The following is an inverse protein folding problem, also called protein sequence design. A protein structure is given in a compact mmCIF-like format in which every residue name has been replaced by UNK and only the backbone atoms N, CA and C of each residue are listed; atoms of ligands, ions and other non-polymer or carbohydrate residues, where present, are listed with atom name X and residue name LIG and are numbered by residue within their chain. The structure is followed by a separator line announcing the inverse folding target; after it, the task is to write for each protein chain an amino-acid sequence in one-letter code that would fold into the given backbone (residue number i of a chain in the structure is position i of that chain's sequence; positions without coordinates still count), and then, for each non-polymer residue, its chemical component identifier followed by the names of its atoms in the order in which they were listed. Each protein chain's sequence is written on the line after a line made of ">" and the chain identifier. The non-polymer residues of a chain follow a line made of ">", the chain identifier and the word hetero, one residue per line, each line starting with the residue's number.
data_IF_809824161416
#
_entry.id   IF_809824161416
#
_cell.length_a   1.000
_cell.length_b   1.000
_cell.length_c   1.000
_cell.angle_alpha   90.00
_cell.angle_beta   90.00
_cell.angle_gamma   90.00
#
_symmetry.space_group_name_H-M   'P 1'
#
loop_
_entity.id
_entity.type
_entity.pdbx_description
1 polymer ?
#
# COMPACT_ATOMS: atom_id res chain seq x y z
N UNK A 1 -4.54 -74.31 17.36
CA UNK A 1 -4.47 -73.08 18.00
C UNK A 1 -5.05 -72.32 17.65
N UNK A 2 -6.21 -71.80 17.09
CA UNK A 2 -6.59 -70.73 16.66
C UNK A 2 -5.99 -68.92 17.22
N UNK A 3 -5.36 -68.31 17.06
CA UNK A 3 -4.83 -67.35 16.81
C UNK A 3 -6.11 -66.13 16.35
N UNK A 4 -7.08 -65.96 16.87
CA UNK A 4 -8.09 -65.06 16.78
C UNK A 4 -7.12 -64.07 16.71
N UNK A 5 -7.37 -62.93 15.56
CA UNK A 5 -7.38 -61.60 15.47
C UNK A 5 -8.45 -60.63 15.98
N UNK A 6 -8.26 -59.83 17.31
CA UNK A 6 -9.14 -59.23 17.68
C UNK A 6 -8.44 -57.24 16.98
N UNK A 7 -9.28 -56.66 16.44
CA UNK A 7 -9.57 -55.53 16.08
C UNK A 7 -10.45 -54.62 16.77
N UNK A 8 -9.74 -53.64 17.45
CA UNK A 8 -10.36 -52.90 18.37
C UNK A 8 -10.23 -51.07 17.72
N UNK A 9 -11.29 -50.41 18.04
CA UNK A 9 -11.54 -48.83 17.98
C UNK A 9 -11.63 -48.42 18.70
N UNK A 10 -11.19 -46.74 19.27
CA UNK A 10 -11.11 -46.09 20.35
C UNK A 10 -11.27 -44.14 19.50
N UNK A 11 -11.34 -43.69 20.32
CA UNK A 11 -11.29 -42.12 20.11
C UNK A 11 -9.93 -41.67 20.64
N UNK A 12 -9.04 -41.19 20.72
CA UNK A 12 -7.69 -40.73 21.66
C UNK A 12 -7.73 -38.77 21.60
N UNK A 13 -8.06 -37.96 22.43
CA UNK A 13 -7.75 -36.30 22.59
C UNK A 13 -6.16 -35.99 23.04
N UNK A 14 -5.70 -35.28 22.17
CA UNK A 14 -4.59 -34.98 22.23
C UNK A 14 -4.04 -33.99 22.90
N UNK A 15 -4.08 -33.21 24.25
CA UNK A 15 -3.39 -31.66 24.63
C UNK A 15 -2.24 -31.64 24.47
N UNK A 16 -1.59 -30.51 23.81
CA UNK A 16 -0.44 -30.21 23.60
C UNK A 16 -0.64 -29.29 24.67
N UNK A 17 0.72 -28.69 25.58
CA UNK A 17 1.05 -27.77 26.43
C UNK A 17 2.07 -27.38 26.61
N UNK A 18 2.32 -25.65 26.48
CA UNK A 18 3.25 -25.12 26.28
C UNK A 18 4.06 -25.08 25.51
N UNK A 19 3.54 -25.24 24.15
CA UNK A 19 4.22 -24.91 23.01
C UNK A 19 4.91 -23.77 22.90
N UNK A 20 6.08 -23.82 22.25
CA UNK A 20 6.81 -22.65 22.40
C UNK A 20 7.70 -22.77 20.79
N UNK A 21 7.37 -21.90 19.95
CA UNK A 21 8.07 -21.72 18.66
C UNK A 21 8.89 -20.30 18.98
N UNK A 22 10.57 -20.82 18.41
CA UNK A 22 11.87 -19.34 17.68
C UNK A 22 11.66 -19.53 16.30
N UNK A 23 11.80 -18.56 15.97
CA UNK A 23 11.66 -18.67 14.43
C UNK A 23 12.87 -17.59 13.97
N UNK A 24 13.75 -17.61 13.19
CA UNK A 24 14.54 -16.37 12.81
C UNK A 24 14.31 -16.18 11.33
N UNK A 25 13.34 -15.11 10.78
CA UNK A 25 13.39 -15.28 9.72
C UNK A 25 14.51 -13.60 8.78
N UNK A 26 14.97 -14.14 7.65
CA UNK A 26 15.54 -12.53 6.69
C UNK A 26 14.45 -12.33 5.57
N UNK A 27 14.53 -11.26 5.49
CA UNK A 27 13.72 -10.38 4.43
C UNK A 27 15.00 -10.05 3.60
N UNK A 28 14.72 -10.97 2.57
CA UNK A 28 15.14 -10.64 1.38
C UNK A 28 15.23 -10.05 0.45
N UNK A 29 15.22 -9.90 -0.86
CA UNK A 29 14.94 -8.69 -1.98
C UNK A 29 14.25 -9.91 -3.27
N UNK A 30 13.90 -10.04 -3.98
CA UNK A 30 13.15 -10.57 -5.12
C UNK A 30 13.99 -9.92 -6.43
N UNK A 31 13.67 -9.98 -7.49
CA UNK A 31 14.03 -9.46 -9.18
C UNK A 31 13.11 -8.37 -9.21
N UNK A 32 12.08 -7.67 -8.43
CA UNK A 32 11.38 -6.27 -8.74
C UNK A 32 11.83 -5.92 -7.52
N UNK A 33 12.64 -6.62 -7.05
CA UNK A 33 13.06 -5.48 -5.23
C UNK A 33 11.83 -5.54 -4.42
N UNK A 34 10.92 -6.84 -4.58
CA UNK A 34 10.44 -6.78 -3.48
C UNK A 34 10.55 -7.66 -2.38
N UNK A 35 10.04 -7.82 -1.11
CA UNK A 35 10.22 -8.30 0.57
C UNK A 35 9.92 -9.31 -0.41
N UNK A 36 11.19 -10.68 0.42
CA UNK A 36 10.80 -11.85 0.31
C UNK A 36 11.51 -12.30 1.64
N UNK A 37 10.53 -12.71 2.38
CA UNK A 37 10.45 -13.45 3.75
C UNK A 37 11.29 -14.36 3.56
N UNK A 38 11.95 -15.16 4.51
CA UNK A 38 12.76 -16.52 4.17
C UNK A 38 13.03 -17.10 5.70
N UNK A 39 12.82 -18.13 5.96
CA UNK A 39 13.05 -18.94 7.35
C UNK A 39 14.31 -19.19 7.21
N UNK A 40 15.12 -18.68 8.04
CA UNK A 40 17.00 -19.34 8.54
C UNK A 40 16.94 -20.36 9.46
N UNK A 41 16.15 -20.35 10.53
CA UNK A 41 15.90 -21.44 11.46
C UNK A 41 14.31 -21.19 11.87
N UNK A 42 14.26 -22.80 12.09
CA UNK A 42 12.77 -22.41 13.32
C UNK A 42 13.30 -23.70 14.13
N UNK A 43 12.74 -23.30 15.38
CA UNK A 43 12.65 -24.50 16.92
C UNK A 43 11.15 -24.28 17.55
N UNK A 44 10.69 -25.40 17.42
CA UNK A 44 9.71 -25.85 18.38
C UNK A 44 9.98 -26.44 19.26
N UNK A 45 9.18 -26.38 20.38
CA UNK A 45 9.12 -27.26 21.30
C UNK A 45 8.22 -26.94 22.02
N UNK A 46 7.57 -28.18 22.70
CA UNK A 46 6.36 -28.61 23.27
C UNK A 46 6.61 -29.11 24.37
N UNK A 47 6.65 -28.58 25.74
CA UNK A 47 6.93 -29.31 26.98
C UNK A 47 6.13 -30.12 27.53
N UNK A 48 4.72 -30.28 27.57
CA UNK A 48 3.69 -31.37 27.80
C UNK A 48 2.82 -31.86 26.86
N UNK A 49 2.44 -33.26 27.17
CA UNK A 49 1.38 -33.84 26.56
C UNK A 49 0.44 -34.55 26.88
N UNK A 50 -0.96 -34.24 27.02
CA UNK A 50 -1.61 -35.01 27.76
C UNK A 50 -2.69 -35.99 26.38
N UNK A 51 -3.11 -36.96 27.14
CA UNK A 51 -3.54 -37.92 26.14
C UNK A 51 -4.82 -38.19 27.16
N UNK A 52 -6.16 -38.15 26.58
CA UNK A 52 -7.38 -38.57 26.97
C UNK A 52 -7.75 -39.87 26.42
N UNK A 53 -8.65 -40.52 26.52
CA UNK A 53 -8.66 -42.15 26.00
C UNK A 53 -10.24 -42.33 26.10
N UNK A 54 -11.77 -42.20 25.33
CA UNK A 54 -12.74 -42.52 25.88
C UNK A 54 -12.75 -44.16 25.64
N UNK A 55 -11.72 -44.58 25.75
CA UNK A 55 -12.42 -46.26 26.31
C UNK A 55 -10.78 -46.94 27.02
N UNK A 56 -11.09 -47.44 28.05
CA UNK A 56 -10.48 -48.45 28.86
C UNK A 56 -9.38 -49.62 28.36
N UNK A 57 -10.01 -49.93 26.96
CA UNK A 57 -9.26 -50.96 26.72
C UNK A 57 -8.04 -50.29 25.43
N UNK A 58 -8.37 -48.75 24.95
CA UNK A 58 -7.15 -48.04 24.95
C UNK A 58 -6.29 -47.83 25.41
N UNK A 59 -6.37 -47.29 26.61
CA UNK A 59 -5.97 -47.06 28.38
C UNK A 59 -4.67 -47.49 28.66
N UNK A 60 -5.40 -48.80 28.47
CA UNK A 60 -3.96 -50.27 28.88
C UNK A 60 -3.09 -50.38 27.57
N UNK A 61 -3.22 -49.91 26.65
CA UNK A 61 -2.21 -49.91 25.09
C UNK A 61 -1.52 -48.92 25.73
N UNK A 62 -2.19 -47.97 25.47
CA UNK A 62 -1.28 -46.63 26.14
C UNK A 62 -0.25 -46.74 26.70
N UNK A 63 -0.80 -47.02 28.53
CA UNK A 63 0.22 -47.46 29.28
C UNK A 63 1.06 -48.26 29.01
N UNK A 64 1.02 -48.97 27.93
CA UNK A 64 2.72 -49.84 27.70
C UNK A 64 3.26 -49.54 26.72
N UNK A 65 3.07 -48.52 26.25
CA UNK A 65 3.62 -47.51 24.78
C UNK A 65 3.92 -46.14 26.28
N UNK A 66 3.79 -45.85 27.27
CA UNK A 66 3.57 -44.72 27.84
C UNK A 66 4.41 -43.95 28.25
N UNK A 67 5.79 -44.04 27.17
CA UNK A 67 7.07 -43.33 27.65
C UNK A 67 7.45 -43.24 26.09
N UNK A 68 7.10 -43.71 25.50
CA UNK A 68 7.54 -43.86 23.64
C UNK A 68 6.47 -43.16 22.74
N UNK A 69 5.27 -43.22 22.75
CA UNK A 69 4.55 -42.67 22.07
C UNK A 69 3.91 -40.88 22.31
N UNK A 70 4.09 -40.38 23.67
CA UNK A 70 4.11 -39.39 23.81
C UNK A 70 5.43 -38.37 23.21
N UNK A 71 6.43 -38.60 23.28
CA UNK A 71 7.44 -38.53 23.14
C UNK A 71 8.32 -38.40 21.63
N UNK A 72 7.72 -39.07 20.91
CA UNK A 72 7.29 -39.28 19.28
C UNK A 72 6.11 -38.13 18.97
N UNK A 73 5.09 -38.17 19.27
CA UNK A 73 4.19 -37.69 18.88
C UNK A 73 4.60 -36.09 19.22
N UNK A 74 5.19 -35.21 20.44
CA UNK A 74 6.01 -34.74 20.48
C UNK A 74 7.08 -34.59 19.06
N UNK A 75 7.76 -35.12 19.20
CA UNK A 75 8.91 -34.39 18.20
C UNK A 75 8.62 -34.53 16.58
N UNK A 76 7.04 -35.18 16.45
CA UNK A 76 6.87 -35.36 15.16
C UNK A 76 6.08 -34.05 15.13
N UNK A 77 4.96 -33.45 16.11
CA UNK A 77 4.34 -32.03 16.51
C UNK A 77 5.11 -31.15 15.35
N UNK A 78 6.45 -31.11 16.49
CA UNK A 78 7.30 -29.73 17.03
C UNK A 78 7.89 -29.71 15.15
N UNK A 79 8.53 -30.89 14.26
CA UNK A 79 8.52 -31.02 13.14
C UNK A 79 8.24 -30.05 12.04
N UNK A 80 6.67 -31.00 12.30
CA UNK A 80 4.90 -30.72 11.52
C UNK A 80 5.76 -29.08 11.41
N UNK A 81 5.08 -28.34 12.70
CA UNK A 81 4.55 -27.35 12.78
C UNK A 81 5.71 -26.42 12.08
N UNK A 82 6.93 -26.22 12.63
CA UNK A 82 7.95 -25.78 11.65
C UNK A 82 7.88 -25.99 10.22
N UNK A 83 7.67 -26.95 9.50
CA UNK A 83 7.49 -27.94 8.46
C UNK A 83 6.26 -26.29 7.67
N UNK A 84 5.53 -26.26 8.29
CA UNK A 84 4.06 -25.91 8.21
C UNK A 84 4.45 -24.41 7.67
N UNK A 85 5.20 -23.86 9.32
CA UNK A 85 5.87 -22.08 9.28
C UNK A 85 6.68 -22.07 8.31
N UNK A 86 7.92 -22.77 8.42
CA UNK A 86 8.39 -22.55 6.90
C UNK A 86 7.70 -22.45 5.67
N UNK A 87 7.26 -23.63 5.43
CA UNK A 87 6.45 -23.89 4.07
C UNK A 87 5.54 -22.05 3.39
N UNK A 88 4.76 -21.79 4.92
CA UNK A 88 4.01 -20.79 4.67
C UNK A 88 5.12 -19.25 4.52
N UNK A 89 6.30 -18.83 5.26
CA UNK A 89 7.01 -17.86 5.26
C UNK A 89 8.11 -18.11 4.00
N UNK A 90 8.51 -19.02 3.34
CA UNK A 90 9.16 -19.35 2.02
C UNK A 90 8.38 -19.28 0.83
N UNK A 91 7.32 -19.57 1.04
CA UNK A 91 6.32 -20.13 -0.33
C UNK A 91 4.91 -18.97 -0.26
N UNK A 92 4.60 -19.45 1.09
CA UNK A 92 3.00 -18.77 0.77
C UNK A 92 2.62 -16.97 0.91
N UNK A 93 3.75 -16.52 1.54
CA UNK A 93 3.70 -14.97 2.29
C UNK A 93 4.48 -14.19 1.13
N UNK A 94 5.39 -14.83 0.06
CA UNK A 94 5.87 -13.83 -0.92
C UNK A 94 4.99 -14.32 -2.03
N UNK A 95 3.77 -14.88 -2.32
CA UNK A 95 3.09 -15.06 -3.06
C UNK A 95 2.12 -13.84 -2.70
N UNK A 96 1.32 -13.67 -1.55
CA UNK A 96 0.92 -12.94 -0.81
C UNK A 96 1.56 -11.21 -1.67
N UNK A 97 3.13 -11.06 -1.28
CA UNK A 97 3.20 -9.87 -1.23
C UNK A 97 3.56 -9.54 -2.84
N UNK A 98 3.69 -10.54 -3.45
CA UNK A 98 3.36 -10.03 -5.37
C UNK A 98 2.04 -9.62 -5.62
N UNK A 99 1.35 -9.95 -4.79
CA UNK A 99 -0.58 -9.47 -5.27
C UNK A 99 -0.34 -7.70 -5.13
N UNK A 100 0.38 -7.45 -3.94
CA UNK A 100 0.67 -5.57 -3.91
C UNK A 100 1.18 -5.67 -5.48
N UNK A 101 0.02 -4.23 -5.90
CA UNK A 101 0.27 -3.79 -7.08
C UNK A 101 1.33 -2.43 -6.96
N UNK A 102 2.28 -2.35 -8.32
CA UNK A 102 3.72 -1.72 -8.06
C UNK A 102 3.45 -0.40 -8.81
N UNK A 103 2.11 -0.32 -9.07
CA UNK A 103 1.17 0.95 -9.91
C UNK A 103 -0.28 1.07 -9.19
N UNK A 104 -0.97 2.71 -8.87
CA UNK A 104 -1.74 2.39 -9.01
C UNK A 104 -2.41 2.94 -9.98
N UNK A 105 -3.89 3.53 -10.55
CA UNK A 105 -4.37 3.99 -11.70
C UNK A 105 -5.17 4.68 -11.31
N UNK A 106 -5.48 6.33 -11.75
CA UNK A 106 -6.31 7.59 -10.97
C UNK A 106 -6.49 8.57 -12.29
N UNK A 107 -7.69 7.98 -12.49
CA UNK A 107 -8.00 9.54 -13.84
C UNK A 107 -7.48 8.59 -14.93
N UNK A 108 -6.93 9.94 -15.80
CA UNK A 108 -5.80 10.03 -16.84
C UNK A 108 -4.07 9.55 -15.90
N UNK A 109 -4.06 9.59 -14.93
CA UNK A 109 -3.12 9.13 -14.17
C UNK A 109 -2.53 7.84 -13.89
N UNK A 110 -1.24 7.44 -13.83
CA UNK A 110 -0.64 6.77 -12.94
C UNK A 110 0.38 7.07 -11.86
N UNK A 111 0.58 6.19 -10.86
CA UNK A 111 1.65 6.16 -9.64
C UNK A 111 2.10 5.01 -9.85
N UNK A 112 3.58 5.22 -10.04
CA UNK A 112 4.74 3.85 -9.77
C UNK A 112 4.90 3.66 -8.59
N UNK A 113 4.36 2.85 -7.59
CA UNK A 113 4.66 1.91 -6.43
C UNK A 113 5.91 1.28 -6.53
N UNK A 114 6.75 0.79 -7.77
CA UNK A 114 7.90 -0.09 -7.85
C UNK A 114 9.07 0.43 -6.29
N UNK A 115 9.68 -0.83 -5.81
CA UNK A 115 10.40 -0.80 -4.53
C UNK A 115 11.57 -0.50 -5.49
N UNK A 116 12.19 0.87 -4.88
CA UNK A 116 13.62 1.46 -5.01
C UNK A 116 14.77 0.87 -4.63
N UNK A 117 14.84 0.37 -3.55
CA UNK A 117 15.71 -0.36 -2.97
C UNK A 117 15.39 -1.94 -2.07
N UNK A 118 16.01 -2.79 -1.58
CA UNK A 118 15.24 -3.51 -0.29
C UNK A 118 15.08 -3.64 0.77
N UNK A 119 13.84 -3.72 1.09
CA UNK A 119 13.94 -3.54 2.39
C UNK A 119 14.56 -3.28 3.53
N UNK A 120 14.76 -2.35 4.00
CA UNK A 120 15.85 -2.03 5.30
C UNK A 120 14.69 -2.49 6.76
N UNK A 121 15.91 -3.41 7.30
CA UNK A 121 15.55 -4.24 8.48
C UNK A 121 16.31 -3.13 9.59
N UNK A 122 15.91 -2.55 11.09
CA UNK A 122 16.18 -2.10 11.81
C UNK A 122 15.72 -2.80 13.07
N UNK A 123 16.43 -2.07 14.33
CA UNK A 123 15.81 -2.92 15.62
C UNK A 123 14.31 -2.44 15.98
N UNK A 124 14.22 -1.48 15.37
CA UNK A 124 12.61 -0.46 15.44
C UNK A 124 12.02 -1.05 14.89
N UNK A 125 12.25 -0.84 13.13
CA UNK A 125 10.90 -1.16 11.93
C UNK A 125 12.01 -1.68 10.72
N UNK A 126 10.54 -1.33 9.92
CA UNK A 126 11.31 -2.08 8.81
C UNK A 126 10.67 -1.39 7.69
N UNK A 127 11.56 -0.87 6.87
CA UNK A 127 11.37 0.65 5.87
C UNK A 127 11.22 -0.20 4.56
N UNK A 128 10.32 0.00 3.40
CA UNK A 128 10.06 0.22 2.30
C UNK A 128 10.06 1.34 1.45
N UNK A 129 11.08 1.43 0.59
CA UNK A 129 11.14 2.39 -0.48
C UNK A 129 10.77 2.20 -1.76
N UNK A 130 9.77 3.36 -1.82
CA UNK A 130 9.01 3.25 -3.30
C UNK A 130 9.26 4.49 -4.36
N UNK A 131 9.17 4.20 -5.42
CA UNK A 131 9.45 5.24 -6.11
C UNK A 131 8.33 6.63 -6.13
N UNK A 132 7.34 6.74 -5.83
CA UNK A 132 6.19 7.64 -5.74
C UNK A 132 5.76 8.02 -6.82
N UNK A 133 6.30 8.14 -8.22
CA UNK A 133 6.15 8.96 -9.25
C UNK A 133 5.17 9.14 -10.20
N UNK A 134 4.12 10.20 -10.71
CA UNK A 134 3.01 10.36 -10.76
C UNK A 134 3.91 10.58 -12.40
N UNK A 135 2.84 9.66 -13.67
CA UNK A 135 3.12 10.07 -14.80
C UNK A 135 1.42 10.21 -15.38
N UNK A 136 1.38 10.54 -16.33
CA UNK A 136 -0.07 10.19 -17.65
C UNK A 136 0.21 8.79 -17.98
N UNK A 137 -1.30 8.11 -17.92
CA UNK A 137 -0.99 6.72 -18.24
C UNK A 137 -0.84 6.75 -20.04
N UNK A 138 -1.14 7.30 -20.64
CA UNK A 138 -0.62 7.03 -22.26
C UNK A 138 0.90 7.21 -22.41
N UNK A 139 1.25 7.55 -21.56
CA UNK A 139 2.59 8.66 -22.03
C UNK A 139 3.62 8.27 -20.16
N UNK A 140 4.29 7.63 -20.55
CA UNK A 140 5.62 7.10 -19.39
C UNK A 140 6.76 7.95 -19.20
N UNK A 141 7.06 8.84 -19.80
CA UNK A 141 8.15 9.66 -19.74
C UNK A 141 8.55 9.70 -17.88
N UNK A 142 9.84 9.50 -17.77
CA UNK A 142 10.03 9.82 -16.37
C UNK A 142 10.14 11.70 -16.62
N UNK A 143 9.74 12.01 -15.18
CA UNK A 143 9.94 13.54 -14.53
C UNK A 143 11.06 13.85 -14.53
N UNK A 144 11.17 15.42 -14.80
CA UNK A 144 12.16 15.97 -14.25
C UNK A 144 12.69 16.04 -12.84
N UNK A 145 11.46 15.85 -12.46
CA UNK A 145 11.85 16.13 -10.97
C UNK A 145 12.85 15.32 -10.07
N UNK A 146 13.03 15.41 -9.00
CA UNK A 146 13.74 14.88 -8.25
C UNK A 146 13.53 14.51 -6.96
N UNK A 147 13.29 13.38 -6.05
CA UNK A 147 12.98 12.91 -4.76
C UNK A 147 14.10 13.65 -4.01
N UNK A 148 13.40 14.00 -2.54
CA UNK A 148 14.40 15.14 -1.81
C UNK A 148 14.75 13.74 -0.83
N UNK A 149 15.83 14.07 -0.30
CA UNK A 149 16.65 12.35 1.32
C UNK A 149 15.25 12.42 1.86
N UNK A 150 14.74 10.93 2.47
CA UNK A 150 14.01 11.50 3.11
C UNK A 150 14.05 11.11 5.02
N UNK A 151 13.78 11.60 5.83
CA UNK A 151 14.50 12.40 7.16
C UNK A 151 14.75 11.43 7.21
N UNK A 152 15.77 11.32 8.64
CA UNK A 152 16.52 9.85 8.90
C UNK A 152 15.44 9.33 10.60
N UNK A 153 15.21 8.09 10.33
CA UNK A 153 14.49 6.96 11.16
C UNK A 153 14.38 7.67 12.56
N UNK A 154 15.00 8.22 13.01
CA UNK A 154 14.30 8.94 14.69
C UNK A 154 13.25 9.43 15.00
N UNK A 155 12.93 9.79 14.06
CA UNK A 155 10.94 10.17 13.91
C UNK A 155 9.93 9.12 13.79
N UNK A 156 10.12 7.97 14.09
CA UNK A 156 9.86 6.72 14.43
C UNK A 156 8.53 7.21 15.32
N UNK A 157 7.38 7.43 15.20
CA UNK A 157 6.22 7.20 16.36
C UNK A 157 5.89 5.67 16.48
N UNK A 158 6.40 5.30 17.23
CA UNK A 158 6.17 3.69 18.00
C UNK A 158 5.11 3.55 18.53
N UNK A 159 3.62 4.64 18.47
CA UNK A 159 2.45 4.40 18.88
C UNK A 159 1.78 3.80 17.93
N UNK A 160 2.45 4.01 16.45
CA UNK A 160 1.90 3.67 15.04
C UNK A 160 2.27 2.08 14.62
N UNK A 161 1.59 1.63 13.80
CA UNK A 161 1.51 0.07 14.00
C UNK A 161 2.24 0.43 12.28
N UNK A 162 2.10 1.56 11.33
CA UNK A 162 2.59 2.01 10.10
C UNK A 162 2.47 3.28 10.45
N UNK A 163 3.50 3.53 9.56
CA UNK A 163 3.70 4.71 8.84
C UNK A 163 4.38 4.83 7.25
N UNK A 164 3.12 5.93 6.57
CA UNK A 164 3.31 6.42 5.51
C UNK A 164 3.98 7.89 4.86
N UNK A 165 5.34 7.65 5.04
CA UNK A 165 6.10 9.31 4.42
C UNK A 165 5.93 9.57 2.86
N UNK A 166 5.40 10.73 2.69
CA UNK A 166 5.15 11.53 1.25
C UNK A 166 5.96 12.55 1.02
N UNK A 167 7.11 12.30 -0.08
CA UNK A 167 7.71 13.12 -0.24
C UNK A 167 6.74 14.16 -1.50
N UNK A 168 7.58 15.46 -1.36
CA UNK A 168 7.21 16.71 -2.26
C UNK A 168 7.05 16.02 -3.98
N UNK A 169 8.02 15.39 -4.19
CA UNK A 169 8.09 14.62 -5.22
C UNK A 169 6.89 14.04 -5.88
N UNK A 170 6.22 13.42 -5.22
CA UNK A 170 4.91 12.53 -5.44
C UNK A 170 4.12 13.53 -6.03
N UNK A 171 3.74 14.80 -5.16
CA UNK A 171 2.84 16.17 -5.83
C UNK A 171 3.56 16.51 -7.08
N UNK A 172 4.70 16.70 -7.02
CA UNK A 172 5.48 17.65 -8.08
C UNK A 172 5.62 17.04 -8.90
N UNK A 173 5.40 15.85 -9.11
CA UNK A 173 5.95 14.90 -10.55
C UNK A 173 4.03 15.27 -11.12
N UNK A 174 2.91 14.99 -10.15
CA UNK A 174 1.73 14.83 -10.44
C UNK A 174 1.66 16.24 -11.22
N UNK A 175 1.83 17.56 -10.32
CA UNK A 175 1.76 18.69 -10.71
C UNK A 175 2.75 18.94 -13.03
N UNK A 176 3.59 18.34 -12.79
CA UNK A 176 4.16 18.39 -14.32
C UNK A 176 3.43 17.46 -15.10
N UNK A 177 2.73 16.15 -14.81
CA UNK A 177 2.43 15.19 -15.68
C UNK A 177 0.98 16.09 -16.36
N UNK A 178 0.50 16.42 -15.07
CA UNK A 178 -0.73 17.23 -15.20
C UNK A 178 -0.51 18.53 -16.16
N UNK A 179 0.67 19.57 -15.69
CA UNK A 179 0.56 20.69 -17.06
C UNK A 179 0.75 20.10 -18.36
N UNK A 180 1.71 19.52 -18.82
CA UNK A 180 2.66 18.89 -19.60
C UNK A 180 0.95 18.42 -20.84
N UNK A 181 0.33 17.84 -19.84
CA UNK A 181 -1.25 17.41 -20.89
C UNK A 181 -2.09 18.16 -21.10
N UNK A 182 -2.04 19.10 -20.27
CA UNK A 182 -2.76 20.11 -20.91
C UNK A 182 -4.58 19.86 -19.82
N UNK A 183 -3.87 19.29 -18.57
CA UNK A 183 -4.71 18.87 -17.80
C UNK A 183 -5.52 19.96 -16.95
N UNK A 184 -4.78 20.81 -16.61
CA UNK A 184 -4.88 21.60 -16.04
C UNK A 184 -5.36 23.65 -16.69
N UNK A 185 -6.64 23.12 -16.70
CA UNK A 185 -7.46 23.98 -17.47
C UNK A 185 -8.82 24.02 -17.08
N UNK A 186 -9.55 25.24 -16.59
CA UNK A 186 -11.16 25.39 -16.41
C UNK A 186 -11.56 26.32 -17.36
N UNK A 187 -12.84 26.04 -17.84
CA UNK A 187 -13.80 27.17 -18.38
C UNK A 187 -14.89 27.66 -17.49
N UNK A 188 -14.63 28.62 -17.12
CA UNK A 188 -15.81 29.84 -16.76
C UNK A 188 -16.91 30.47 -17.03
N UNK A 189 -18.12 29.94 -17.02
CA UNK A 189 -19.16 30.17 -18.45
C UNK A 189 -19.84 30.87 -17.45
N UNK A 190 -21.28 31.26 -17.50
CA UNK A 190 -22.23 31.67 -16.56
C UNK A 190 -23.45 30.23 -16.18
N UNK A 191 -23.21 29.22 -17.04
CA UNK A 191 -23.74 27.76 -16.86
C UNK A 191 -22.92 27.30 -15.87
N UNK A 192 -21.92 27.49 -15.50
CA UNK A 192 -21.09 26.97 -14.67
C UNK A 192 -20.77 27.33 -13.17
N UNK A 193 -21.68 28.78 -13.00
CA UNK A 193 -21.90 29.65 -11.50
C UNK A 193 -22.79 29.28 -10.96
N UNK A 194 -22.81 28.46 -9.87
CA UNK A 194 -23.84 28.38 -8.61
C UNK A 194 -25.17 29.41 -8.63
N UNK A 195 -26.42 29.31 -8.72
CA UNK A 195 -27.34 30.40 -8.69
C UNK A 195 -27.10 31.51 -7.37
N UNK A 196 -27.02 30.87 -6.78
CA UNK A 196 -25.90 31.71 -5.05
C UNK A 196 -25.25 32.70 -5.67
N UNK A 197 -23.82 32.29 -6.04
CA UNK A 197 -22.86 33.04 -6.88
C UNK A 197 -22.97 33.95 -7.99
N UNK A 198 -24.42 33.26 -8.97
CA UNK A 198 -24.60 33.93 -9.53
C UNK A 198 -25.40 36.03 -9.88
N UNK A 199 -25.30 35.97 -8.31
CA UNK A 199 -25.69 37.82 -8.16
C UNK A 199 -23.67 38.21 -8.58
N UNK A 200 -23.38 37.65 -8.45
CA UNK A 200 -21.77 38.18 -9.30
C UNK A 200 -21.55 37.37 -10.58
N UNK A 201 -22.65 38.10 -11.70
CA UNK A 201 -22.95 37.75 -12.51
C UNK A 201 -21.57 38.29 -13.66
N UNK A 202 -20.46 37.35 -14.32
CA UNK A 202 -19.85 38.04 -15.35
C UNK A 202 -20.02 38.89 -15.98
N UNK A 203 -21.03 40.52 -15.79
CA UNK A 203 -21.44 41.12 -16.89
C UNK A 203 -20.68 41.59 -17.59
N UNK A 204 -20.63 41.39 -19.14
CA UNK A 204 -20.02 41.83 -20.15
C UNK A 204 -19.57 43.46 -19.15
N UNK A 205 -20.55 43.94 -19.07
CA UNK A 205 -20.39 45.17 -18.29
C UNK A 205 -18.92 45.76 -17.16
N UNK A 206 -18.97 44.28 -15.98
CA UNK A 206 -17.84 44.59 -15.42
C UNK A 206 -16.26 44.33 -16.34
N UNK A 207 -16.40 43.19 -17.17
CA UNK A 207 -15.02 43.04 -18.44
C UNK A 207 -15.05 44.27 -18.80
N UNK A 208 -15.96 44.60 -19.46
CA UNK A 208 -15.79 46.29 -20.06
C UNK A 208 -14.81 46.94 -19.57
N UNK A 209 -15.49 47.58 -18.13
CA UNK A 209 -14.25 48.54 -17.40
C UNK A 209 -13.13 48.09 -17.28
N UNK A 210 -12.49 46.57 -17.19
CA UNK A 210 -11.27 46.48 -16.95
C UNK A 210 -10.20 46.30 -18.73
N UNK A 211 -11.53 46.02 -20.19
CA UNK A 211 -11.30 45.82 -21.18
C UNK A 211 -12.34 46.07 -22.18
N UNK A 212 -11.68 47.55 -22.43
CA UNK A 212 -13.31 48.39 -23.07
C UNK A 212 -13.26 47.87 -25.07
N UNK A 213 -12.62 47.16 -24.94
CA UNK A 213 -12.43 46.42 -26.43
C UNK A 213 -13.10 45.62 -26.60
N UNK A 214 -13.84 44.67 -25.56
CA UNK A 214 -14.66 43.70 -25.58
C UNK A 214 -16.03 44.24 -25.38
N UNK A 215 -16.38 45.44 -24.97
CA UNK A 215 -17.28 46.27 -24.49
C UNK A 215 -17.74 46.52 -26.26
N UNK A 216 -17.47 46.84 -26.98
CA UNK A 216 -17.51 48.18 -28.49
C UNK A 216 -18.31 46.71 -29.41
N UNK A 217 -18.19 45.19 -29.31
CA UNK A 217 -18.16 44.74 -30.51
C UNK A 217 -18.70 43.12 -30.06
N UNK A 218 -19.48 43.07 -28.82
CA UNK A 218 -20.33 42.05 -28.55
C UNK A 218 -20.97 42.31 -27.82
N UNK A 219 -22.41 41.43 -28.12
CA UNK A 219 -23.95 41.73 -27.79
C UNK A 219 -24.54 40.20 -26.56
N UNK A 220 -23.38 39.32 -26.58
CA UNK A 220 -23.37 38.31 -26.01
C UNK A 220 -22.50 37.80 -24.48
N UNK A 221 -22.66 36.59 -23.96
CA UNK A 221 -22.17 36.14 -22.85
C UNK A 221 -20.58 36.17 -23.09
N UNK A 222 -19.79 36.16 -22.13
CA UNK A 222 -18.32 35.78 -21.34
C UNK A 222 -18.31 34.70 -21.21
N UNK A 223 -17.35 33.96 -21.99
CA UNK A 223 -15.93 32.76 -21.19
C UNK A 223 -15.27 33.44 -21.28
N UNK A 224 -14.51 33.37 -19.82
CA UNK A 224 -13.03 32.74 -19.46
C UNK A 224 -12.76 31.54 -19.44
N UNK A 225 -11.66 31.17 -20.08
CA UNK A 225 -11.10 30.00 -20.20
C UNK A 225 -9.41 30.21 -19.54
N UNK A 226 -9.11 29.55 -18.12
CA UNK A 226 -7.91 29.78 -17.55
C UNK A 226 -7.37 28.19 -17.71
N UNK A 227 -6.02 28.35 -17.90
CA UNK A 227 -5.00 27.27 -18.11
C UNK A 227 -4.08 27.88 -17.89
N UNK A 228 -3.12 26.55 -17.02
CA UNK A 228 -1.84 26.74 -16.56
C UNK A 228 -1.11 26.97 -18.16
N UNK A 229 -0.50 28.35 -17.12
CA UNK A 229 0.76 29.05 -17.92
C UNK A 229 2.30 28.27 -17.75
N UNK A 230 2.35 27.73 -16.45
CA UNK A 230 3.53 26.73 -16.53
C UNK A 230 3.45 25.47 -15.44
N UNK A 231 4.26 24.92 -14.80
CA UNK A 231 4.41 23.83 -14.19
C UNK A 231 3.46 24.42 -12.53
N UNK A 232 2.47 24.07 -11.90
CA UNK A 232 2.60 24.72 -10.49
C UNK A 232 3.69 24.61 -9.51
N UNK A 233 3.67 25.34 -8.72
CA UNK A 233 4.66 24.97 -7.56
C UNK A 233 4.08 24.56 -6.39
N UNK A 234 4.66 23.18 -6.10
CA UNK A 234 3.94 22.43 -4.59
C UNK A 234 4.82 22.47 -4.00
N UNK A 235 4.70 22.73 -2.72
CA UNK A 235 5.42 22.66 -1.17
C UNK A 235 4.65 21.71 -0.08
N UNK A 236 5.22 21.04 0.31
CA UNK A 236 4.92 20.12 1.71
C UNK A 236 5.77 20.48 3.06
N UNK A 237 4.97 20.93 3.91
CA UNK A 237 5.77 21.38 5.12
C UNK A 237 4.77 21.31 6.22
N UNK A 238 5.19 21.30 7.55
CA UNK A 238 4.56 21.05 8.56
C UNK A 238 3.16 21.86 8.39
N UNK A 239 3.13 23.34 8.23
CA UNK A 239 2.29 24.04 8.37
C UNK A 239 0.79 23.15 6.69
N UNK A 240 1.68 22.23 6.52
CA UNK A 240 0.57 21.53 5.28
C UNK A 240 0.97 21.85 3.66
N UNK A 241 0.32 21.52 3.10
CA UNK A 241 0.25 21.60 1.78
C UNK A 241 0.07 23.21 0.74
N UNK A 242 1.13 23.42 -0.12
CA UNK A 242 1.23 24.69 -0.48
C UNK A 242 1.03 24.56 -2.22
N UNK A 243 -0.01 25.14 -2.89
CA UNK A 243 0.22 24.85 -4.31
C UNK A 243 0.07 26.11 -4.76
N UNK A 244 0.97 26.84 -5.83
CA UNK A 244 0.90 28.06 -6.40
C UNK A 244 0.59 27.42 -7.43
N UNK A 245 -0.79 28.14 -8.15
CA UNK A 245 -1.08 27.97 -9.65
C UNK A 245 -0.85 29.47 -10.54
N UNK A 246 0.00 29.17 -11.95
CA UNK A 246 -0.06 30.66 -12.34
C UNK A 246 -0.52 30.34 -13.97
N UNK A 247 -2.14 30.86 -13.64
CA UNK A 247 -3.39 31.17 -14.81
C UNK A 247 -2.82 31.99 -15.44
N UNK A 248 -2.96 31.93 -16.99
CA UNK A 248 -3.00 32.38 -18.55
C UNK A 248 -4.69 32.64 -18.63
N UNK A 249 -5.59 33.68 -17.99
CA UNK A 249 -7.28 33.83 -18.31
C UNK A 249 -7.28 34.71 -19.90
N UNK A 250 -7.65 33.64 -21.02
CA UNK A 250 -8.11 34.17 -22.02
C UNK A 250 -9.71 34.58 -22.42
N UNK A 251 -9.95 35.77 -22.66
CA UNK A 251 -11.88 35.79 -22.74
C UNK A 251 -12.05 35.98 -24.07
N UNK A 252 -13.29 35.19 -23.82
CA UNK A 252 -14.01 34.92 -25.32
C UNK A 252 -14.87 35.82 -25.25
N UNK A 253 -15.38 36.42 -26.07
CA UNK A 253 -16.89 36.59 -26.49
C UNK A 253 -17.64 35.79 -27.51
N UNK A 254 -18.89 35.25 -27.12
CA UNK A 254 -20.32 34.29 -27.70
C UNK A 254 -20.66 35.46 -28.16
N UNK A 255 -20.56 35.95 -29.86
CA UNK A 255 -21.29 35.92 -30.76
C UNK A 255 -22.82 35.28 -30.61
N UNK A 256 -24.03 35.62 -30.70
CA UNK A 256 -25.38 35.07 -30.73
C UNK A 256 -25.79 35.14 -32.37
#
# INVERSE_FOLDING_TARGET
>A
MSITKMEHSGNVDISLQDVDVDLKVAVEADSDRRAKPKTLECKASIKDSEFNFSSIVVHWMYSTMSKVLPNKVREWTEERLCRVITDYIDNKMPETIKEVKLSAEMDEFKVDYSPVSKVSVSQQSLEARHRGEVSWKSDSTPSSQKPDDLPREDQDDEDKMFNLWLDEFVAKTFAESAHSHDYLKARIAEDTISEEDQKEKLRLSYVSSLIPELSSNSAGSVQVEVSSSKVPDVEISEEGVRVQLHGCPCFYSQRL
#
